data_IF_176799871149
#
_entry.id   IF_176799871149
#
_cell.length_a   1.000
_cell.length_b   1.000
_cell.length_c   1.000
_cell.angle_alpha   90.00
_cell.angle_beta   90.00
_cell.angle_gamma   90.00
#
_symmetry.space_group_name_H-M   'P 1'
#
loop_
_entity.id
_entity.type
_entity.pdbx_description
1 polymer ?
2 polymer ?
3 polymer ?
4 water ?
#
loop_
_entity_poly.entity_id
_entity_poly.type
_entity_poly.pdbx_seq_one_letter_code
_entity_poly.pdbx_strand_id
1 'polydeoxyribonucleotide' '(DT)(DC)(DT)(DA)(DG)(DG)(DG)(DT)(DC)(DC)(DT)' ?
2 'polydeoxyribonucleotide' '(DA)(DG)(DG)(DA)(DC)(DC)(DOC)' ?
#
# COMPACT_ATOMS: atom_id res chain seq x y z
N UNK C 26 -13.21 -23.59 -4.39
CA UNK C 26 -13.08 -22.55 -3.33
C UNK C 26 -11.63 -21.85 -3.10
N UNK C 27 -10.50 -22.56 -3.41
CA UNK C 27 -9.10 -22.10 -3.33
C UNK C 27 -8.57 -21.05 -4.32
N UNK C 28 -7.84 -20.09 -3.81
CA UNK C 28 -7.50 -18.94 -4.64
C UNK C 28 -6.05 -18.87 -4.92
N UNK C 29 -5.74 -18.13 -5.98
CA UNK C 29 -4.35 -17.83 -6.26
C UNK C 29 -4.32 -16.29 -6.27
N UNK C 30 -3.74 -15.73 -5.20
CA UNK C 30 -3.55 -14.28 -5.07
C UNK C 30 -2.14 -13.79 -5.25
N UNK C 31 -1.94 -12.69 -5.97
CA UNK C 31 -0.57 -12.15 -5.96
C UNK C 31 -0.59 -10.76 -5.23
N UNK C 32 0.48 -10.42 -4.59
CA UNK C 32 0.67 -9.12 -3.99
C UNK C 32 1.94 -8.53 -4.64
N UNK C 33 1.84 -7.32 -5.22
CA UNK C 33 2.93 -6.76 -5.97
C UNK C 33 3.40 -5.54 -5.17
N UNK C 34 4.66 -5.48 -4.86
CA UNK C 34 5.17 -4.47 -3.95
C UNK C 34 6.38 -3.80 -4.53
N UNK C 35 6.27 -2.57 -4.84
CA UNK C 35 7.34 -1.83 -5.58
C UNK C 35 8.43 -1.40 -4.68
N UNK C 36 9.68 -1.60 -5.08
CA UNK C 36 10.77 -1.22 -4.25
C UNK C 36 10.87 0.38 -4.16
N UNK C 37 11.09 0.90 -2.94
CA UNK C 37 11.35 2.21 -2.65
C UNK C 37 10.79 3.05 -3.75
N UNK C 38 9.47 2.97 -3.87
CA UNK C 38 8.74 3.64 -4.93
C UNK C 38 9.09 5.08 -5.26
N UNK C 39 8.98 5.99 -4.33
CA UNK C 39 9.25 7.40 -4.73
C UNK C 39 10.64 7.56 -5.22
N UNK C 40 11.56 6.85 -4.61
CA UNK C 40 12.96 7.02 -5.07
C UNK C 40 13.01 6.46 -6.47
N UNK C 41 12.38 5.30 -6.79
CA UNK C 41 12.41 4.83 -8.15
C UNK C 41 11.97 5.92 -9.08
N UNK C 42 10.93 6.66 -8.69
CA UNK C 42 10.32 7.59 -9.65
C UNK C 42 11.27 8.80 -9.82
N UNK C 43 11.97 9.15 -8.75
CA UNK C 43 12.90 10.29 -8.78
C UNK C 43 14.16 9.89 -9.59
N UNK C 44 14.71 8.68 -9.37
CA UNK C 44 15.81 8.13 -10.17
C UNK C 44 15.47 8.01 -11.67
N UNK C 45 14.20 7.80 -11.98
CA UNK C 45 13.84 7.74 -13.41
C UNK C 45 13.88 9.18 -13.93
N UNK C 46 13.44 10.12 -13.11
CA UNK C 46 13.47 11.55 -13.46
C UNK C 46 14.87 12.23 -13.62
N UNK C 47 15.67 12.39 -12.56
CA UNK C 47 17.13 12.63 -12.69
C UNK C 47 18.18 11.37 -12.66
N UNK C 48 18.44 10.75 -13.84
CA UNK C 48 19.39 9.63 -13.97
C UNK C 48 20.69 9.76 -13.19
N UNK C 49 21.24 10.97 -13.09
CA UNK C 49 22.43 11.25 -12.27
C UNK C 49 22.35 10.83 -10.76
N UNK C 50 21.13 10.52 -10.33
CA UNK C 50 20.93 9.94 -9.03
C UNK C 50 20.91 8.43 -9.13
N UNK C 51 20.79 7.82 -10.32
CA UNK C 51 20.98 6.33 -10.42
C UNK C 51 22.11 5.69 -9.55
N UNK C 52 23.39 6.09 -9.72
CA UNK C 52 24.53 5.52 -8.96
C UNK C 52 24.50 6.02 -7.49
N UNK C 53 23.93 7.23 -7.33
CA UNK C 53 24.07 8.01 -6.11
C UNK C 53 23.04 7.71 -4.98
N UNK C 54 23.43 7.66 -3.72
CA UNK C 54 22.47 7.26 -2.69
C UNK C 54 21.43 8.41 -2.60
N UNK C 55 20.14 8.05 -2.68
CA UNK C 55 19.04 8.99 -2.79
C UNK C 55 18.01 8.85 -1.71
N UNK C 56 17.74 9.97 -1.11
CA UNK C 56 16.75 10.18 -0.12
C UNK C 56 15.66 11.03 -0.75
N UNK C 57 14.35 10.68 -0.52
CA UNK C 57 13.21 11.52 -0.84
C UNK C 57 12.76 12.10 0.54
N UNK C 58 12.65 13.43 0.62
CA UNK C 58 12.22 14.04 1.86
C UNK C 58 10.92 14.77 1.75
N UNK C 59 10.19 14.77 2.84
CA UNK C 59 9.02 15.59 2.98
C UNK C 59 9.29 16.24 4.33
N UNK C 60 9.27 17.56 4.37
CA UNK C 60 9.54 18.35 5.60
C UNK C 60 10.88 17.96 6.17
N UNK C 61 10.88 17.48 7.41
CA UNK C 61 12.10 17.03 8.04
C UNK C 61 12.46 15.55 7.87
N UNK C 62 11.75 14.83 7.03
CA UNK C 62 11.99 13.42 7.05
C UNK C 62 12.49 12.86 5.77
N UNK C 63 13.16 11.72 5.82
CA UNK C 63 13.54 10.94 4.62
C UNK C 63 12.58 9.80 4.59
N UNK C 64 11.53 9.95 3.79
CA UNK C 64 10.37 9.08 3.91
C UNK C 64 10.76 7.82 3.23
N UNK C 65 11.70 7.96 2.27
CA UNK C 65 12.23 6.78 1.59
C UNK C 65 13.54 7.05 0.91
N UNK C 66 14.26 5.98 0.54
CA UNK C 66 15.55 6.16 -0.12
C UNK C 66 15.91 4.92 -0.96
N UNK C 67 16.78 5.14 -1.95
CA UNK C 67 17.18 4.04 -2.79
C UNK C 67 18.14 3.10 -2.06
N UNK C 68 18.48 1.97 -2.70
CA UNK C 68 19.19 0.90 -2.02
C UNK C 68 20.52 1.29 -1.55
N UNK C 69 21.24 2.07 -2.37
CA UNK C 69 22.60 2.52 -2.11
C UNK C 69 22.51 3.18 -0.75
N UNK C 70 21.67 4.17 -0.67
CA UNK C 70 21.41 4.88 0.53
C UNK C 70 21.11 3.98 1.71
N UNK C 71 20.26 3.00 1.49
CA UNK C 71 19.77 2.20 2.60
C UNK C 71 20.95 1.45 3.13
N UNK C 72 21.75 0.92 2.19
CA UNK C 72 22.97 0.12 2.42
C UNK C 72 23.94 0.94 3.26
N UNK C 73 24.27 2.14 2.74
CA UNK C 73 25.10 3.12 3.49
C UNK C 73 24.34 3.69 4.73
N UNK C 74 23.39 2.91 5.31
CA UNK C 74 22.64 3.11 6.57
C UNK C 74 21.32 3.89 6.82
N UNK C 75 20.33 3.84 5.93
CA UNK C 75 19.21 4.78 6.09
C UNK C 75 17.90 4.04 6.23
N UNK C 76 16.90 4.65 6.88
CA UNK C 76 15.57 3.99 6.92
C UNK C 76 14.41 4.92 6.64
N UNK C 77 13.36 4.29 6.08
CA UNK C 77 12.08 4.90 5.80
C UNK C 77 11.85 5.62 7.14
N UNK C 78 11.75 6.93 7.03
CA UNK C 78 11.36 7.76 8.16
C UNK C 78 12.37 8.05 9.24
N UNK C 79 13.60 8.41 8.85
CA UNK C 79 14.56 9.02 9.75
C UNK C 79 14.62 10.54 9.56
N UNK C 80 15.18 11.24 10.54
CA UNK C 80 15.35 12.68 10.46
C UNK C 80 16.32 13.10 9.33
N UNK C 81 16.02 14.19 8.63
CA UNK C 81 16.96 14.71 7.64
C UNK C 81 18.30 15.07 8.29
N UNK C 82 18.45 14.80 9.60
CA UNK C 82 19.72 14.96 10.34
C UNK C 82 20.19 13.61 10.85
N UNK C 83 19.51 13.06 11.85
CA UNK C 83 19.80 11.73 12.38
C UNK C 83 20.15 10.79 11.24
N UNK C 84 20.01 11.30 10.01
CA UNK C 84 20.20 10.54 8.76
C UNK C 84 21.07 11.23 7.73
N UNK C 85 20.89 12.52 7.49
CA UNK C 85 21.87 13.21 6.64
C UNK C 85 23.17 13.02 7.35
N UNK C 86 23.21 13.41 8.62
CA UNK C 86 24.46 13.35 9.43
C UNK C 86 24.93 11.92 9.76
N UNK C 87 24.01 10.96 9.59
CA UNK C 87 24.38 9.55 9.66
C UNK C 87 25.04 9.20 8.35
N UNK C 88 25.08 10.13 7.36
CA UNK C 88 25.68 9.77 6.08
C UNK C 88 26.02 10.77 4.93
N UNK C 89 27.12 10.46 4.22
CA UNK C 89 27.67 11.24 3.12
C UNK C 89 26.73 11.95 2.26
N UNK C 90 27.35 12.72 1.37
CA UNK C 90 26.76 13.14 0.14
C UNK C 90 25.27 13.11 0.25
N UNK C 91 24.67 11.95 0.57
CA UNK C 91 23.20 11.82 0.58
C UNK C 91 22.47 12.90 -0.25
N UNK C 92 22.10 12.58 -1.50
CA UNK C 92 21.22 13.53 -2.21
C UNK C 92 19.75 13.52 -1.64
N UNK C 93 19.18 14.73 -1.54
CA UNK C 93 17.82 14.91 -1.08
C UNK C 93 17.06 15.51 -2.19
N UNK C 94 15.85 14.98 -2.37
CA UNK C 94 14.92 15.44 -3.39
C UNK C 94 13.65 15.58 -2.61
N UNK C 95 12.89 16.61 -2.93
CA UNK C 95 11.71 16.87 -2.18
C UNK C 95 10.58 16.05 -2.79
N UNK C 96 9.88 15.29 -1.94
CA UNK C 96 8.74 14.46 -2.35
C UNK C 96 7.42 14.87 -1.74
N UNK C 97 7.31 16.15 -1.34
CA UNK C 97 6.04 16.70 -0.77
C UNK C 97 4.85 16.68 -1.68
N UNK C 98 5.13 16.90 -2.91
CA UNK C 98 4.19 16.97 -4.00
C UNK C 98 4.10 15.55 -4.58
N UNK C 99 2.93 14.90 -4.47
CA UNK C 99 2.79 13.50 -4.67
C UNK C 99 2.40 13.23 -6.07
N UNK C 100 2.25 14.24 -6.84
CA UNK C 100 1.65 14.11 -8.15
C UNK C 100 2.24 13.07 -9.10
N UNK C 101 3.54 13.12 -9.29
CA UNK C 101 4.15 12.14 -10.11
C UNK C 101 4.07 10.74 -9.51
N UNK C 102 4.19 10.60 -8.18
CA UNK C 102 4.10 9.26 -7.59
C UNK C 102 2.67 8.70 -7.85
N UNK C 103 1.66 9.53 -7.62
CA UNK C 103 0.32 9.16 -7.79
C UNK C 103 0.01 8.75 -9.27
N UNK C 104 0.62 9.46 -10.20
CA UNK C 104 0.43 9.05 -11.59
C UNK C 104 1.10 7.77 -11.93
N UNK C 105 2.32 7.57 -11.46
CA UNK C 105 3.01 6.34 -11.74
C UNK C 105 2.22 5.19 -11.02
N UNK C 106 1.77 5.45 -9.81
CA UNK C 106 0.96 4.41 -9.04
C UNK C 106 -0.22 3.95 -9.85
N UNK C 107 -0.95 4.83 -10.48
CA UNK C 107 -2.04 4.37 -11.29
C UNK C 107 -1.61 3.72 -12.57
N UNK C 108 -0.48 4.15 -13.12
CA UNK C 108 0.01 3.40 -14.31
C UNK C 108 0.24 1.96 -14.00
N UNK C 109 0.82 1.70 -12.78
CA UNK C 109 1.09 0.33 -12.37
C UNK C 109 -0.21 -0.42 -12.21
N UNK C 110 -1.17 0.14 -11.47
CA UNK C 110 -2.42 -0.62 -11.24
C UNK C 110 -3.10 -0.94 -12.59
N UNK C 111 -3.20 0.06 -13.50
CA UNK C 111 -3.85 -0.13 -14.82
C UNK C 111 -3.11 -1.27 -15.55
N UNK C 112 -1.81 -1.28 -15.48
CA UNK C 112 -1.10 -2.42 -16.09
C UNK C 112 -1.54 -3.78 -15.50
N UNK C 113 -1.67 -3.89 -14.20
CA UNK C 113 -2.00 -5.15 -13.59
C UNK C 113 -3.47 -5.43 -13.92
N UNK C 114 -4.30 -4.40 -14.05
CA UNK C 114 -5.71 -4.62 -14.42
C UNK C 114 -5.80 -5.30 -15.80
N UNK C 115 -4.79 -5.08 -16.61
CA UNK C 115 -4.83 -5.62 -17.92
C UNK C 115 -4.66 -7.14 -17.86
N UNK C 116 -3.92 -7.62 -16.85
CA UNK C 116 -3.80 -9.02 -16.64
C UNK C 116 -5.09 -9.54 -16.18
N UNK C 117 -5.68 -8.97 -15.15
CA UNK C 117 -6.93 -9.54 -14.61
C UNK C 117 -7.60 -8.36 -13.96
N UNK C 118 -8.84 -8.15 -14.28
CA UNK C 118 -9.53 -6.91 -13.93
C UNK C 118 -9.63 -6.59 -12.43
N UNK C 119 -9.54 -7.60 -11.58
CA UNK C 119 -9.79 -7.36 -10.20
C UNK C 119 -8.54 -7.08 -9.41
N UNK C 120 -8.20 -5.81 -9.25
CA UNK C 120 -6.96 -5.41 -8.60
C UNK C 120 -7.25 -4.47 -7.53
N UNK C 121 -6.67 -4.76 -6.35
CA UNK C 121 -6.88 -3.90 -5.21
C UNK C 121 -5.63 -3.07 -4.84
N UNK C 122 -5.75 -1.75 -4.73
CA UNK C 122 -4.64 -0.97 -4.29
C UNK C 122 -4.55 -0.85 -2.77
N UNK C 123 -3.32 -0.77 -2.23
CA UNK C 123 -3.09 -0.59 -0.83
C UNK C 123 -2.00 0.48 -0.85
N UNK C 124 -2.36 1.72 -0.69
CA UNK C 124 -1.44 2.85 -0.72
C UNK C 124 -1.00 3.01 -2.14
N UNK C 125 0.14 3.67 -2.41
CA UNK C 125 0.47 3.94 -3.81
C UNK C 125 1.36 2.89 -4.39
N UNK C 126 1.99 2.03 -3.53
CA UNK C 126 2.93 1.14 -4.08
C UNK C 126 2.65 -0.33 -3.95
N UNK C 127 1.43 -0.69 -3.63
CA UNK C 127 1.09 -2.13 -3.48
C UNK C 127 -0.21 -2.46 -4.16
N UNK C 128 -0.32 -3.63 -4.70
CA UNK C 128 -1.55 -4.01 -5.42
C UNK C 128 -1.78 -5.54 -5.17
N UNK C 129 -2.98 -5.96 -4.97
CA UNK C 129 -3.33 -7.36 -4.92
C UNK C 129 -4.10 -7.65 -6.21
N UNK C 130 -3.87 -8.81 -6.83
CA UNK C 130 -4.63 -9.21 -7.96
C UNK C 130 -5.07 -10.59 -7.71
N UNK C 131 -6.36 -10.89 -7.99
CA UNK C 131 -6.85 -12.23 -7.81
C UNK C 131 -6.58 -12.91 -9.09
N UNK C 132 -5.67 -13.88 -9.06
CA UNK C 132 -5.31 -14.58 -10.32
C UNK C 132 -6.09 -15.90 -10.52
N UNK C 133 -7.02 -16.19 -9.62
CA UNK C 133 -7.72 -17.45 -9.65
C UNK C 133 -8.28 -17.83 -11.05
N UNK C 134 -9.05 -16.93 -11.64
CA UNK C 134 -9.64 -17.28 -12.90
C UNK C 134 -8.58 -17.41 -13.94
N UNK C 135 -7.53 -16.63 -13.82
CA UNK C 135 -6.55 -16.66 -14.93
C UNK C 135 -5.70 -17.92 -14.86
N UNK C 136 -5.32 -18.31 -13.68
CA UNK C 136 -4.58 -19.57 -13.51
C UNK C 136 -5.40 -20.75 -14.10
N UNK C 137 -6.66 -20.87 -13.75
CA UNK C 137 -7.54 -21.91 -14.27
C UNK C 137 -7.70 -21.90 -15.80
N UNK C 138 -7.79 -20.76 -16.38
CA UNK C 138 -7.88 -20.74 -17.80
C UNK C 138 -6.57 -21.25 -18.37
N UNK C 139 -5.43 -20.93 -17.76
CA UNK C 139 -4.18 -21.40 -18.30
C UNK C 139 -4.06 -22.92 -18.21
N UNK C 140 -4.27 -23.46 -17.02
CA UNK C 140 -4.25 -24.89 -16.84
C UNK C 140 -5.14 -25.62 -17.81
N UNK C 141 -6.31 -25.10 -18.16
CA UNK C 141 -7.19 -25.77 -19.09
C UNK C 141 -6.61 -25.85 -20.45
N UNK C 142 -5.82 -24.87 -20.80
CA UNK C 142 -5.20 -24.75 -22.11
C UNK C 142 -4.06 -25.75 -22.26
N UNK C 143 -3.38 -26.01 -21.14
CA UNK C 143 -2.25 -26.93 -21.17
C UNK C 143 -2.78 -28.31 -21.40
N UNK C 144 -2.24 -28.97 -22.42
CA UNK C 144 -2.57 -30.37 -22.64
C UNK C 144 -1.96 -31.36 -21.58
N UNK C 145 -2.62 -32.53 -21.44
CA UNK C 145 -2.21 -33.72 -20.61
C UNK C 145 -0.74 -33.91 -20.15
N UNK C 146 0.26 -33.66 -21.03
CA UNK C 146 1.69 -33.90 -20.75
C UNK C 146 2.53 -32.71 -20.27
N UNK C 147 2.47 -31.57 -20.95
CA UNK C 147 3.29 -30.40 -20.57
C UNK C 147 3.05 -29.87 -19.14
N UNK C 148 1.93 -30.32 -18.59
CA UNK C 148 1.59 -30.13 -17.17
C UNK C 148 2.68 -30.67 -16.20
N UNK C 149 3.40 -31.67 -16.65
CA UNK C 149 4.49 -32.21 -15.88
C UNK C 149 5.75 -31.33 -16.04
N UNK C 150 5.69 -30.36 -16.95
CA UNK C 150 6.84 -29.54 -17.21
C UNK C 150 6.68 -28.14 -16.58
N UNK C 151 5.51 -27.91 -15.95
CA UNK C 151 5.21 -26.65 -15.29
C UNK C 151 6.28 -26.35 -14.26
N UNK C 152 6.83 -25.18 -14.30
CA UNK C 152 7.90 -24.89 -13.38
C UNK C 152 7.64 -23.66 -12.60
N UNK C 153 8.44 -23.42 -11.58
CA UNK C 153 8.34 -22.23 -10.85
C UNK C 153 9.09 -21.07 -11.39
N UNK C 154 8.60 -19.85 -11.09
CA UNK C 154 9.32 -18.68 -11.49
C UNK C 154 9.61 -17.87 -10.23
N UNK C 155 10.91 -17.71 -9.96
CA UNK C 155 11.32 -17.14 -8.72
C UNK C 155 11.59 -18.13 -7.55
N UNK C 156 11.56 -17.62 -6.31
CA UNK C 156 11.84 -18.40 -5.18
C UNK C 156 10.63 -19.15 -4.67
N UNK C 157 10.93 -20.23 -3.96
CA UNK C 157 9.87 -20.99 -3.32
C UNK C 157 10.14 -20.76 -1.85
N UNK C 158 9.13 -20.21 -1.12
CA UNK C 158 9.32 -19.86 0.31
C UNK C 158 9.82 -21.11 1.06
N UNK C 159 10.76 -20.89 1.94
CA UNK C 159 11.27 -21.99 2.78
C UNK C 159 11.91 -23.09 1.96
N UNK C 160 12.18 -22.84 0.68
CA UNK C 160 12.89 -23.83 -0.08
C UNK C 160 12.13 -25.18 -0.17
N UNK C 161 10.83 -25.07 -0.11
CA UNK C 161 10.01 -26.21 -0.02
C UNK C 161 10.00 -26.95 -1.36
N UNK C 162 9.91 -28.27 -1.31
CA UNK C 162 9.85 -29.10 -2.52
C UNK C 162 8.45 -29.02 -3.20
N UNK C 163 8.47 -28.98 -4.50
CA UNK C 163 7.26 -28.91 -5.24
C UNK C 163 6.74 -30.33 -5.53
N UNK C 164 5.44 -30.50 -5.61
CA UNK C 164 4.89 -31.79 -5.93
C UNK C 164 4.00 -31.53 -7.04
N UNK C 165 4.43 -31.93 -8.23
CA UNK C 165 3.71 -31.71 -9.50
C UNK C 165 2.41 -32.43 -9.55
N UNK C 166 2.10 -33.28 -8.55
CA UNK C 166 0.83 -33.96 -8.61
C UNK C 166 -0.14 -33.28 -7.72
N UNK C 167 0.35 -32.28 -6.99
CA UNK C 167 -0.53 -31.50 -6.12
C UNK C 167 -1.18 -30.41 -6.94
N UNK C 168 -2.46 -30.43 -7.03
CA UNK C 168 -3.10 -29.44 -7.89
C UNK C 168 -2.89 -28.00 -7.38
N UNK C 169 -2.80 -27.89 -6.08
CA UNK C 169 -2.61 -26.65 -5.49
C UNK C 169 -1.20 -26.10 -5.76
N UNK C 170 -0.19 -27.00 -5.77
CA UNK C 170 1.22 -26.60 -6.14
C UNK C 170 1.24 -26.13 -7.59
N UNK C 171 0.56 -26.88 -8.45
CA UNK C 171 0.53 -26.48 -9.88
C UNK C 171 -0.14 -25.08 -10.15
N UNK C 172 -1.19 -24.78 -9.35
CA UNK C 172 -1.84 -23.51 -9.49
C UNK C 172 -0.94 -22.39 -8.98
N UNK C 173 -0.34 -22.59 -7.81
CA UNK C 173 0.51 -21.56 -7.29
C UNK C 173 1.74 -21.34 -8.19
N UNK C 174 2.29 -22.40 -8.83
CA UNK C 174 3.37 -22.15 -9.77
C UNK C 174 2.92 -21.39 -10.98
N UNK C 175 1.76 -21.71 -11.55
CA UNK C 175 1.29 -20.97 -12.74
C UNK C 175 1.15 -19.52 -12.26
N UNK C 176 0.62 -19.40 -11.04
CA UNK C 176 0.47 -18.11 -10.42
C UNK C 176 1.86 -17.42 -10.31
N UNK C 177 2.99 -18.15 -10.04
CA UNK C 177 4.25 -17.44 -9.97
C UNK C 177 4.71 -16.99 -11.36
N UNK C 178 4.32 -17.71 -12.41
CA UNK C 178 4.61 -17.37 -13.81
C UNK C 178 3.82 -16.10 -14.21
N UNK C 179 2.54 -15.96 -13.77
CA UNK C 179 1.80 -14.76 -14.12
C UNK C 179 2.60 -13.60 -13.46
N UNK C 180 2.90 -13.80 -12.17
CA UNK C 180 3.61 -12.81 -11.39
C UNK C 180 4.95 -12.38 -12.10
N UNK C 181 5.76 -13.33 -12.57
CA UNK C 181 6.98 -12.89 -13.22
C UNK C 181 6.61 -12.04 -14.46
N UNK C 182 5.56 -12.41 -15.23
CA UNK C 182 5.13 -11.66 -16.40
C UNK C 182 4.67 -10.26 -16.00
N UNK C 183 3.94 -10.17 -14.89
CA UNK C 183 3.56 -8.82 -14.48
C UNK C 183 4.86 -7.99 -14.20
N UNK C 184 5.79 -8.56 -13.44
CA UNK C 184 6.95 -7.77 -13.10
C UNK C 184 7.78 -7.44 -14.32
N UNK C 185 7.87 -8.34 -15.30
CA UNK C 185 8.63 -8.07 -16.52
C UNK C 185 7.94 -6.88 -17.20
N UNK C 186 6.61 -6.93 -17.33
CA UNK C 186 5.86 -5.92 -18.00
C UNK C 186 6.04 -4.58 -17.26
N UNK C 187 5.94 -4.53 -15.93
CA UNK C 187 6.09 -3.25 -15.21
C UNK C 187 7.47 -2.66 -15.43
N UNK C 188 8.48 -3.54 -15.55
CA UNK C 188 9.79 -3.12 -15.90
C UNK C 188 9.91 -2.65 -17.39
N UNK C 189 9.48 -3.42 -18.39
CA UNK C 189 9.60 -3.08 -19.78
C UNK C 189 8.70 -1.88 -20.20
N UNK C 190 7.54 -1.79 -19.60
CA UNK C 190 6.60 -0.80 -20.01
C UNK C 190 6.70 0.48 -19.19
N UNK C 191 7.01 0.34 -17.91
CA UNK C 191 7.09 1.53 -17.05
C UNK C 191 8.40 1.79 -16.40
N UNK C 192 9.47 0.93 -16.63
CA UNK C 192 10.76 1.21 -15.99
C UNK C 192 10.77 0.89 -14.46
N UNK C 193 9.74 0.27 -13.84
CA UNK C 193 9.78 0.02 -12.42
C UNK C 193 10.12 -1.43 -12.03
N UNK C 194 10.90 -1.61 -10.93
CA UNK C 194 11.15 -2.95 -10.42
C UNK C 194 10.30 -3.16 -9.20
N UNK C 195 10.19 -4.39 -8.75
CA UNK C 195 9.31 -4.64 -7.64
C UNK C 195 9.30 -6.08 -7.22
N UNK C 196 8.69 -6.35 -6.07
CA UNK C 196 8.65 -7.73 -5.55
C UNK C 196 7.25 -8.30 -5.79
N UNK C 197 7.12 -9.60 -5.74
CA UNK C 197 5.73 -10.14 -5.82
C UNK C 197 5.68 -11.31 -4.90
N UNK C 198 4.50 -11.59 -4.36
CA UNK C 198 4.40 -12.84 -3.62
C UNK C 198 3.15 -13.55 -4.04
N UNK C 199 3.20 -14.85 -4.32
CA UNK C 199 1.97 -15.60 -4.65
C UNK C 199 1.64 -16.59 -3.51
N UNK C 200 0.34 -16.66 -3.17
CA UNK C 200 -0.12 -17.37 -2.05
C UNK C 200 -1.63 -17.55 -2.22
N UNK C 201 -2.26 -18.24 -1.27
CA UNK C 201 -3.64 -18.55 -1.45
C UNK C 201 -4.65 -17.56 -0.85
N UNK C 202 -4.19 -16.51 -0.19
CA UNK C 202 -5.02 -15.46 0.28
C UNK C 202 -4.19 -14.14 0.38
N UNK C 203 -4.84 -13.03 0.69
CA UNK C 203 -4.09 -11.77 0.74
C UNK C 203 -3.03 -11.63 1.84
N UNK C 204 -3.37 -12.07 3.05
CA UNK C 204 -2.44 -12.04 4.17
C UNK C 204 -1.10 -12.73 3.73
N UNK C 205 -1.20 -13.96 3.22
CA UNK C 205 -0.06 -14.74 2.99
C UNK C 205 0.78 -14.17 1.76
N UNK C 206 0.05 -13.69 0.76
CA UNK C 206 0.70 -13.15 -0.40
C UNK C 206 1.49 -11.98 0.04
N UNK C 207 0.90 -11.15 0.87
CA UNK C 207 1.60 -9.98 1.35
C UNK C 207 2.75 -10.34 2.32
N UNK C 208 2.53 -11.33 3.17
CA UNK C 208 3.64 -11.74 4.08
C UNK C 208 4.81 -12.35 3.27
N UNK C 209 4.53 -13.03 2.17
CA UNK C 209 5.56 -13.72 1.50
C UNK C 209 6.25 -12.85 0.43
N UNK C 210 5.60 -11.74 0.01
CA UNK C 210 6.19 -10.94 -1.07
C UNK C 210 7.47 -10.28 -0.65
N UNK C 211 7.66 -10.05 0.64
CA UNK C 211 8.93 -9.41 1.05
C UNK C 211 10.02 -10.42 1.53
N UNK C 212 9.91 -11.76 1.28
CA UNK C 212 10.93 -12.65 1.83
C UNK C 212 12.25 -12.42 1.11
N UNK C 213 12.23 -12.06 -0.17
CA UNK C 213 13.50 -11.73 -0.92
C UNK C 213 13.39 -10.33 -1.47
N UNK C 214 14.03 -9.44 -0.75
CA UNK C 214 13.44 -8.09 -0.57
C UNK C 214 13.57 -7.34 -1.73
N UNK C 215 14.79 -7.27 -2.36
CA UNK C 215 14.95 -6.29 -3.50
C UNK C 215 14.13 -6.51 -4.80
N UNK C 216 14.48 -7.30 -5.77
CA UNK C 216 13.55 -7.07 -6.99
C UNK C 216 13.33 -8.50 -7.36
N UNK C 217 12.57 -9.20 -6.52
CA UNK C 217 12.47 -10.60 -6.65
C UNK C 217 11.05 -11.06 -6.35
N UNK C 218 10.78 -12.32 -6.53
CA UNK C 218 9.52 -12.83 -6.11
C UNK C 218 9.50 -14.16 -5.40
N UNK C 219 8.48 -14.42 -4.60
CA UNK C 219 8.42 -15.69 -3.84
C UNK C 219 7.01 -16.27 -3.88
N UNK C 220 6.90 -17.61 -3.78
CA UNK C 220 5.65 -18.27 -3.85
C UNK C 220 5.52 -19.12 -2.60
N UNK C 221 4.32 -19.11 -2.01
CA UNK C 221 4.11 -19.83 -0.78
C UNK C 221 3.33 -21.10 -1.00
N UNK C 222 3.97 -22.29 -0.81
CA UNK C 222 3.15 -23.53 -0.91
C UNK C 222 2.41 -23.74 0.42
N UNK C 223 1.22 -24.34 0.39
CA UNK C 223 0.48 -24.50 1.67
C UNK C 223 1.29 -25.11 2.84
N UNK C 224 2.03 -26.18 2.61
CA UNK C 224 2.75 -26.76 3.74
C UNK C 224 3.66 -25.81 4.42
N UNK C 225 3.95 -24.63 3.88
CA UNK C 225 4.87 -23.77 4.68
C UNK C 225 4.19 -22.60 5.35
N UNK C 226 2.86 -22.66 5.34
CA UNK C 226 2.09 -21.54 5.86
C UNK C 226 2.39 -21.30 7.34
N UNK C 227 2.52 -22.36 8.16
CA UNK C 227 2.87 -22.10 9.58
C UNK C 227 4.35 -21.57 9.72
N UNK C 228 5.29 -22.13 8.99
CA UNK C 228 6.61 -21.65 9.03
C UNK C 228 6.54 -20.09 8.79
N UNK C 229 5.82 -19.64 7.76
CA UNK C 229 5.87 -18.18 7.48
C UNK C 229 5.30 -17.49 8.64
N UNK C 230 4.12 -17.93 9.10
CA UNK C 230 3.39 -17.13 10.06
C UNK C 230 4.17 -17.11 11.34
N UNK C 231 4.80 -18.24 11.69
CA UNK C 231 5.67 -18.26 12.92
C UNK C 231 7.01 -17.59 12.69
N UNK C 232 7.41 -17.25 11.43
CA UNK C 232 8.66 -16.52 11.24
C UNK C 232 8.39 -15.06 11.78
N UNK C 233 7.09 -14.67 11.97
CA UNK C 233 6.90 -13.28 12.54
C UNK C 233 7.44 -13.16 14.01
N UNK C 234 7.90 -11.98 14.41
CA UNK C 234 8.39 -11.81 15.81
C UNK C 234 7.47 -11.10 16.68
N UNK C 235 6.50 -10.42 16.07
CA UNK C 235 5.38 -9.86 16.87
C UNK C 235 4.01 -9.77 16.12
N UNK C 236 2.89 -9.93 16.83
CA UNK C 236 1.60 -9.92 16.20
C UNK C 236 1.34 -8.59 15.52
N UNK C 237 2.12 -7.54 15.82
CA UNK C 237 1.99 -6.30 15.12
C UNK C 237 2.40 -6.45 13.72
N UNK C 238 3.02 -7.57 13.43
CA UNK C 238 3.56 -7.75 12.09
C UNK C 238 2.56 -8.34 11.19
N UNK C 239 1.47 -8.79 11.76
CA UNK C 239 0.37 -9.31 11.00
C UNK C 239 -0.52 -8.15 10.38
N UNK C 240 -0.52 -8.01 9.08
CA UNK C 240 -1.34 -6.99 8.41
C UNK C 240 -2.79 -7.16 8.88
N UNK C 241 -3.45 -6.12 9.45
CA UNK C 241 -4.74 -6.36 10.00
C UNK C 241 -4.65 -6.05 11.45
N UNK C 242 -3.54 -6.29 12.07
CA UNK C 242 -3.39 -5.86 13.40
C UNK C 242 -2.55 -4.54 13.50
N UNK C 243 -3.16 -3.44 13.83
CA UNK C 243 -2.37 -2.20 13.98
C UNK C 243 -1.89 -1.73 15.38
N UNK C 244 -1.55 -0.43 15.50
CA UNK C 244 -0.97 0.15 16.73
C UNK C 244 -1.84 -0.20 17.95
N UNK C 245 -3.16 0.01 17.82
CA UNK C 245 -4.09 -0.25 18.92
C UNK C 245 -4.28 -1.72 19.28
N UNK C 246 -4.95 -2.53 18.49
CA UNK C 246 -5.02 -4.02 18.73
C UNK C 246 -3.81 -4.67 19.35
N UNK C 247 -2.64 -4.39 18.78
CA UNK C 247 -1.36 -4.78 19.35
C UNK C 247 -1.19 -4.39 20.83
N UNK C 248 -1.43 -3.10 21.15
CA UNK C 248 -1.28 -2.60 22.53
C UNK C 248 -2.29 -3.29 23.41
N UNK C 249 -3.49 -3.41 22.92
CA UNK C 249 -4.44 -4.20 23.67
C UNK C 249 -4.06 -5.69 23.84
N UNK C 250 -3.62 -6.37 22.76
CA UNK C 250 -3.21 -7.79 22.86
C UNK C 250 -2.10 -7.98 23.91
N UNK C 251 -1.27 -6.99 23.96
CA UNK C 251 -0.18 -7.02 24.88
C UNK C 251 -0.69 -6.99 26.27
N UNK C 252 -1.71 -6.20 26.50
CA UNK C 252 -2.20 -5.97 27.83
C UNK C 252 -2.72 -7.29 28.39
N UNK C 253 -2.99 -8.20 27.50
CA UNK C 253 -3.40 -9.54 27.91
C UNK C 253 -2.34 -10.57 27.93
N UNK C 254 -1.06 -10.22 27.89
CA UNK C 254 -0.05 -11.27 27.73
C UNK C 254 0.21 -11.88 26.32
N UNK C 255 -0.62 -11.60 25.32
CA UNK C 255 -0.40 -12.11 23.98
C UNK C 255 0.75 -11.36 23.25
N UNK C 256 1.86 -12.02 22.96
CA UNK C 256 2.98 -11.34 22.31
C UNK C 256 3.45 -11.97 21.01
N UNK C 257 3.54 -13.30 20.97
CA UNK C 257 3.97 -13.97 19.77
C UNK C 257 2.74 -14.31 18.98
N UNK C 258 2.95 -14.70 17.73
CA UNK C 258 1.81 -15.20 16.90
C UNK C 258 1.24 -16.45 17.59
N UNK C 259 2.07 -17.32 18.19
CA UNK C 259 1.58 -18.54 18.82
C UNK C 259 0.78 -18.26 20.10
N UNK C 260 1.04 -17.13 20.78
CA UNK C 260 0.20 -16.79 21.98
C UNK C 260 -1.14 -16.41 21.42
N UNK C 261 -1.18 -15.72 20.26
CA UNK C 261 -2.51 -15.35 19.76
C UNK C 261 -3.24 -16.59 19.21
N UNK C 262 -2.52 -17.51 18.62
CA UNK C 262 -3.20 -18.71 18.12
C UNK C 262 -3.79 -19.48 19.26
N UNK C 263 -3.05 -19.54 20.36
CA UNK C 263 -3.53 -20.35 21.46
C UNK C 263 -4.34 -19.56 22.48
N UNK C 264 -4.43 -18.26 22.35
CA UNK C 264 -5.20 -17.58 23.38
C UNK C 264 -6.62 -18.09 23.34
N UNK C 265 -7.33 -17.82 24.43
CA UNK C 265 -8.78 -18.22 24.52
C UNK C 265 -9.73 -17.37 23.63
N UNK C 266 -10.46 -18.04 22.74
CA UNK C 266 -11.53 -17.36 21.92
C UNK C 266 -12.46 -16.44 22.75
N UNK C 267 -13.02 -17.01 23.79
CA UNK C 267 -13.93 -16.25 24.58
C UNK C 267 -13.32 -14.97 25.05
N UNK C 268 -12.14 -15.08 25.64
CA UNK C 268 -11.75 -13.98 26.49
C UNK C 268 -11.47 -12.87 25.55
N UNK C 269 -10.97 -13.30 24.38
CA UNK C 269 -10.61 -12.41 23.29
C UNK C 269 -11.83 -11.79 22.66
N UNK C 270 -12.87 -12.64 22.51
CA UNK C 270 -14.18 -12.27 21.92
C UNK C 270 -14.73 -11.13 22.76
N UNK C 271 -14.73 -11.40 24.06
CA UNK C 271 -15.26 -10.51 25.00
C UNK C 271 -14.29 -9.39 25.43
N UNK C 272 -13.31 -9.09 24.61
CA UNK C 272 -12.44 -7.93 24.86
C UNK C 272 -12.33 -7.03 23.55
N UNK C 273 -12.24 -7.67 22.39
CA UNK C 273 -12.01 -6.89 21.15
C UNK C 273 -13.23 -6.79 20.34
N UNK C 274 -14.26 -7.50 20.80
CA UNK C 274 -15.52 -7.63 20.12
C UNK C 274 -15.39 -8.90 19.34
N UNK C 275 -16.50 -9.51 19.00
CA UNK C 275 -16.53 -10.72 18.21
C UNK C 275 -15.91 -10.50 16.81
N UNK C 276 -16.12 -9.31 16.26
CA UNK C 276 -15.65 -9.03 14.90
C UNK C 276 -14.13 -8.96 14.90
N UNK C 277 -13.53 -7.86 15.35
CA UNK C 277 -12.11 -7.76 15.64
C UNK C 277 -11.50 -9.08 16.14
N UNK C 278 -12.15 -9.75 17.07
CA UNK C 278 -11.48 -10.91 17.64
C UNK C 278 -11.44 -12.14 16.75
N UNK C 279 -12.49 -12.40 16.09
CA UNK C 279 -12.51 -13.71 15.56
C UNK C 279 -11.84 -13.61 14.12
N UNK C 280 -11.68 -12.38 13.61
CA UNK C 280 -10.93 -12.16 12.41
C UNK C 280 -9.38 -12.24 12.72
N UNK C 281 -8.89 -11.51 13.73
CA UNK C 281 -7.45 -11.51 13.97
C UNK C 281 -6.95 -12.85 14.48
N UNK C 282 -7.84 -13.68 14.96
CA UNK C 282 -7.33 -14.94 15.38
C UNK C 282 -7.19 -15.86 14.22
N UNK C 283 -8.06 -15.77 13.23
CA UNK C 283 -7.87 -16.51 12.02
C UNK C 283 -6.56 -16.02 11.42
N UNK C 284 -6.33 -14.73 11.39
CA UNK C 284 -5.10 -14.27 10.77
C UNK C 284 -3.88 -15.00 11.44
N UNK C 285 -3.94 -15.21 12.74
CA UNK C 285 -2.79 -15.67 13.41
C UNK C 285 -2.49 -17.04 12.93
N UNK C 286 -3.45 -17.70 12.30
CA UNK C 286 -3.20 -19.04 11.71
C UNK C 286 -2.88 -18.94 10.24
N UNK C 287 -2.83 -17.72 9.69
CA UNK C 287 -2.59 -17.63 8.22
C UNK C 287 -3.90 -17.75 7.41
N UNK C 288 -5.05 -17.68 8.07
CA UNK C 288 -6.40 -17.86 7.40
C UNK C 288 -6.99 -16.54 7.22
N UNK C 289 -7.49 -16.25 6.02
CA UNK C 289 -7.91 -14.90 5.70
C UNK C 289 -8.76 -15.02 4.47
N UNK C 290 -10.09 -14.89 4.61
CA UNK C 290 -10.99 -15.08 3.48
C UNK C 290 -11.42 -13.81 2.75
N UNK C 291 -10.93 -12.67 3.21
CA UNK C 291 -11.27 -11.36 2.58
C UNK C 291 -10.88 -11.33 1.03
N UNK C 292 -11.85 -10.91 0.23
CA UNK C 292 -11.69 -10.93 -1.25
C UNK C 292 -10.79 -9.77 -1.64
N UNK C 293 -10.18 -9.90 -2.84
CA UNK C 293 -9.42 -8.85 -3.36
C UNK C 293 -10.56 -8.01 -3.89
N UNK C 294 -10.63 -6.78 -3.43
CA UNK C 294 -11.65 -5.83 -3.94
C UNK C 294 -11.20 -4.95 -5.08
N UNK C 295 -11.97 -4.82 -6.11
CA UNK C 295 -11.71 -3.90 -7.26
C UNK C 295 -11.67 -2.46 -6.78
N UNK C 296 -10.55 -1.80 -6.81
CA UNK C 296 -10.47 -0.45 -6.24
C UNK C 296 -11.05 0.57 -7.19
N UNK C 297 -10.84 0.37 -8.47
CA UNK C 297 -11.30 1.30 -9.46
C UNK C 297 -10.78 2.76 -9.16
N UNK C 298 -11.52 3.80 -9.56
CA UNK C 298 -11.12 5.18 -9.40
C UNK C 298 -11.22 5.44 -7.93
N UNK C 299 -10.52 6.43 -7.39
CA UNK C 299 -10.44 6.80 -5.98
C UNK C 299 -11.81 7.37 -5.46
N UNK C 300 -12.06 7.31 -4.14
CA UNK C 300 -13.34 7.77 -3.57
C UNK C 300 -13.13 9.11 -3.09
N UNK C 301 -11.86 9.58 -3.09
CA UNK C 301 -11.57 11.01 -2.68
C UNK C 301 -10.16 11.56 -3.19
N UNK C 302 -10.04 12.87 -3.13
CA UNK C 302 -8.85 13.54 -3.63
C UNK C 302 -8.67 14.54 -2.51
N UNK C 303 -7.46 14.56 -1.93
CA UNK C 303 -7.14 15.57 -0.96
C UNK C 303 -5.64 15.94 -1.05
N UNK C 304 -5.37 17.10 -0.46
CA UNK C 304 -4.04 17.67 -0.31
C UNK C 304 -3.80 18.13 1.16
N UNK C 305 -2.57 18.44 1.50
CA UNK C 305 -2.17 18.58 2.89
C UNK C 305 -0.85 19.36 2.93
N UNK C 306 -0.66 20.05 4.05
CA UNK C 306 0.57 20.77 4.42
C UNK C 306 0.73 20.65 5.90
N UNK C 307 1.88 20.26 6.31
CA UNK C 307 2.28 20.32 7.68
C UNK C 307 2.95 21.71 7.86
N UNK C 308 3.18 22.04 9.13
CA UNK C 308 3.83 23.27 9.58
C UNK C 308 3.57 23.25 11.08
N UNK C 309 4.48 22.60 11.82
CA UNK C 309 4.66 22.73 13.30
C UNK C 309 4.58 24.22 13.61
N UNK C 310 3.77 24.52 14.64
CA UNK C 310 2.81 25.67 14.66
C UNK C 310 3.13 26.88 13.78
N UNK C 311 2.34 27.07 12.72
CA UNK C 311 2.63 28.11 11.72
C UNK C 311 1.34 28.75 11.20
N UNK C 312 0.21 28.18 11.59
CA UNK C 312 -1.08 28.80 11.36
C UNK C 312 -1.38 29.72 12.55
N UNK C 313 -1.13 31.05 12.40
CA UNK C 313 -1.62 32.08 13.35
C UNK C 313 -3.16 32.04 13.58
N UNK C 314 -3.84 31.10 12.89
CA UNK C 314 -5.32 30.84 12.93
C UNK C 314 -6.18 31.85 12.15
N UNK C 315 -5.62 32.52 11.15
CA UNK C 315 -6.06 33.88 10.76
C UNK C 315 -5.52 34.23 9.39
N UNK C 316 -4.22 34.64 9.40
CA UNK C 316 -3.35 34.68 8.20
C UNK C 316 -3.49 33.38 7.37
N UNK C 317 -2.92 32.29 7.89
CA UNK C 317 -3.12 30.94 7.35
C UNK C 317 -4.65 30.66 7.04
N UNK C 318 -5.01 31.13 5.80
CA UNK C 318 -6.25 30.77 5.06
C UNK C 318 -5.82 30.79 3.61
N UNK C 319 -4.70 31.50 3.37
CA UNK C 319 -3.99 31.53 2.07
C UNK C 319 -3.49 30.13 1.69
N UNK C 320 -3.16 29.37 2.72
CA UNK C 320 -2.78 27.99 2.55
C UNK C 320 -4.01 27.27 1.99
N UNK C 321 -5.19 27.78 2.37
CA UNK C 321 -6.49 27.17 2.00
C UNK C 321 -6.80 27.29 0.47
N UNK C 322 -6.64 28.50 -0.06
CA UNK C 322 -6.63 28.71 -1.52
C UNK C 322 -5.54 27.88 -2.27
N UNK C 323 -4.32 27.88 -1.73
CA UNK C 323 -3.27 26.93 -2.10
C UNK C 323 -3.79 25.61 -2.55
N UNK C 324 -4.19 24.86 -1.54
CA UNK C 324 -4.60 23.49 -1.64
C UNK C 324 -5.70 23.35 -2.67
N UNK C 325 -6.63 24.31 -2.69
CA UNK C 325 -7.70 24.31 -3.65
C UNK C 325 -7.25 24.42 -5.05
N UNK C 326 -6.37 25.36 -5.26
CA UNK C 326 -5.82 25.58 -6.57
C UNK C 326 -5.36 24.24 -7.23
N UNK C 327 -4.31 23.55 -6.71
CA UNK C 327 -4.04 22.14 -7.09
C UNK C 327 -5.30 21.26 -7.13
N UNK C 328 -5.99 21.12 -6.01
CA UNK C 328 -7.00 20.12 -6.05
C UNK C 328 -7.90 20.27 -7.27
N UNK C 329 -8.19 21.54 -7.64
CA UNK C 329 -9.37 21.84 -8.48
C UNK C 329 -9.24 21.22 -9.86
N UNK C 330 -8.00 21.34 -10.34
CA UNK C 330 -7.52 20.81 -11.59
C UNK C 330 -7.43 19.25 -11.47
N UNK C 331 -7.19 18.70 -10.29
CA UNK C 331 -7.20 17.21 -10.16
C UNK C 331 -8.62 16.70 -10.29
N UNK C 332 -9.52 17.39 -9.54
CA UNK C 332 -10.92 17.03 -9.39
C UNK C 332 -11.55 17.21 -10.75
N UNK C 333 -11.16 18.30 -11.38
CA UNK C 333 -11.51 18.48 -12.76
C UNK C 333 -11.08 17.23 -13.56
N UNK C 334 -9.82 17.24 -14.00
CA UNK C 334 -9.12 16.13 -14.68
C UNK C 334 -9.94 14.84 -14.81
N UNK C 335 -10.53 14.42 -13.68
CA UNK C 335 -11.15 13.10 -13.54
C UNK C 335 -12.31 12.87 -14.53
N UNK C 336 -13.20 13.84 -14.64
CA UNK C 336 -14.48 13.63 -15.31
C UNK C 336 -15.42 13.88 -14.16
N UNK C 337 -15.82 12.81 -13.47
CA UNK C 337 -16.53 12.85 -12.16
C UNK C 337 -16.23 14.10 -11.34
N UNK C 338 -17.30 14.53 -10.67
CA UNK C 338 -17.23 15.77 -9.92
C UNK C 338 -17.64 15.40 -8.50
N UNK C 339 -17.06 16.10 -7.52
CA UNK C 339 -17.31 15.86 -6.10
C UNK C 339 -18.60 16.52 -5.57
N UNK C 340 -19.42 15.79 -4.84
CA UNK C 340 -20.50 16.44 -4.12
C UNK C 340 -20.26 16.88 -2.68
N UNK C 341 -19.08 16.67 -2.13
CA UNK C 341 -18.77 17.16 -0.77
C UNK C 341 -17.37 17.72 -0.66
N UNK C 342 -17.18 18.72 0.18
CA UNK C 342 -15.85 19.29 0.54
C UNK C 342 -15.68 19.09 2.07
N UNK C 343 -14.44 19.19 2.57
CA UNK C 343 -14.19 18.90 3.97
C UNK C 343 -12.84 19.40 4.33
N UNK C 344 -12.80 19.98 5.52
CA UNK C 344 -11.61 20.57 6.03
C UNK C 344 -11.24 19.95 7.38
N UNK C 345 -9.91 19.89 7.58
CA UNK C 345 -9.25 19.10 8.62
C UNK C 345 -8.11 19.86 9.31
N UNK C 346 -7.84 19.59 10.59
CA UNK C 346 -6.84 20.40 11.33
C UNK C 346 -6.11 19.64 12.46
N UNK C 347 -5.02 20.22 13.02
CA UNK C 347 -4.40 19.74 14.32
C UNK C 347 -3.84 20.86 15.30
N UNK C 348 -3.38 20.51 16.53
CA UNK C 348 -3.28 21.55 17.61
C UNK C 348 -2.01 21.56 18.61
N UNK C 349 -1.38 22.73 18.87
CA UNK C 349 0.03 22.74 19.45
C UNK C 349 0.31 22.02 20.77
N UNK C 356 -4.74 13.90 17.18
CA UNK C 356 -6.07 14.50 17.13
C UNK C 356 -6.22 15.35 15.88
N UNK C 357 -7.38 15.29 15.24
CA UNK C 357 -7.69 16.14 14.08
C UNK C 357 -9.16 16.51 14.20
N UNK C 358 -9.57 17.62 13.58
CA UNK C 358 -11.02 18.00 13.43
C UNK C 358 -11.49 18.23 11.97
N UNK C 359 -12.70 17.80 11.64
CA UNK C 359 -13.17 17.99 10.30
C UNK C 359 -14.56 18.60 10.27
N UNK C 360 -14.72 19.57 9.37
CA UNK C 360 -16.02 20.18 9.09
C UNK C 360 -16.61 19.67 7.76
N UNK C 361 -17.57 18.77 7.85
CA UNK C 361 -18.22 18.30 6.65
C UNK C 361 -19.42 19.20 6.20
N UNK C 362 -19.63 19.20 4.86
CA UNK C 362 -20.55 20.08 4.07
C UNK C 362 -20.76 19.79 2.51
N UNK C 363 -22.03 19.71 2.10
CA UNK C 363 -22.37 19.62 0.67
C UNK C 363 -21.83 20.75 -0.18
N UNK C 364 -21.42 20.48 -1.42
CA UNK C 364 -20.98 21.51 -2.37
C UNK C 364 -22.13 22.11 -3.24
N UNK C 365 -22.43 23.41 -3.07
CA UNK C 365 -23.63 24.00 -3.71
C UNK C 365 -23.80 23.75 -5.22
N UNK C 366 -24.87 22.99 -5.52
CA UNK C 366 -25.40 22.67 -6.86
C UNK C 366 -24.62 23.26 -8.04
N UNK C 367 -25.06 24.44 -8.47
CA UNK C 367 -24.51 25.21 -9.58
C UNK C 367 -22.97 25.38 -9.64
N UNK C 368 -22.31 25.42 -8.47
CA UNK C 368 -20.84 25.57 -8.43
C UNK C 368 -20.04 24.36 -8.92
N UNK C 369 -20.65 23.15 -8.86
CA UNK C 369 -20.08 21.89 -9.38
C UNK C 369 -19.69 22.10 -10.83
N UNK C 370 -20.59 22.79 -11.51
CA UNK C 370 -20.49 23.21 -12.89
C UNK C 370 -19.39 24.23 -13.12
N UNK C 379 -15.36 30.01 -10.59
CA UNK C 379 -14.90 28.66 -10.16
C UNK C 379 -14.35 28.59 -8.73
N UNK C 380 -13.12 29.09 -8.56
CA UNK C 380 -12.41 29.07 -7.30
C UNK C 380 -13.23 29.77 -6.24
N UNK C 381 -13.51 31.02 -6.63
CA UNK C 381 -14.00 32.12 -5.82
C UNK C 381 -15.18 31.66 -4.92
N UNK C 382 -16.18 30.87 -5.53
CA UNK C 382 -17.32 30.51 -4.65
C UNK C 382 -16.86 29.62 -3.46
N UNK C 383 -16.18 28.55 -3.90
CA UNK C 383 -15.51 27.50 -3.13
C UNK C 383 -14.70 28.02 -1.97
N UNK C 384 -13.73 28.83 -2.36
CA UNK C 384 -12.87 29.56 -1.46
C UNK C 384 -13.70 30.02 -0.26
N UNK C 385 -14.79 30.72 -0.56
CA UNK C 385 -15.60 31.21 0.52
C UNK C 385 -16.52 30.16 1.20
N UNK C 386 -16.93 29.05 0.52
CA UNK C 386 -17.64 27.99 1.24
C UNK C 386 -16.63 27.50 2.33
N UNK C 387 -15.37 27.16 1.94
CA UNK C 387 -14.26 26.68 2.83
C UNK C 387 -13.92 27.57 4.04
N UNK C 388 -13.91 28.88 3.82
CA UNK C 388 -13.82 29.88 4.88
C UNK C 388 -14.69 29.80 6.15
N UNK C 389 -16.01 29.69 5.98
CA UNK C 389 -16.90 29.61 7.15
C UNK C 389 -16.77 28.28 7.86
N UNK C 390 -16.56 27.24 7.04
CA UNK C 390 -16.18 25.90 7.49
C UNK C 390 -15.01 26.00 8.50
N UNK C 391 -13.91 26.65 8.02
CA UNK C 391 -12.83 27.16 8.90
C UNK C 391 -13.32 27.60 10.30
N UNK C 392 -14.09 28.69 10.36
CA UNK C 392 -14.70 29.11 11.63
C UNK C 392 -15.27 27.96 12.47
N UNK C 393 -16.36 27.31 12.04
CA UNK C 393 -17.06 26.34 12.90
C UNK C 393 -16.15 25.42 13.72
N UNK C 394 -14.90 25.90 13.93
CA UNK C 394 -13.81 25.09 14.49
C UNK C 394 -12.98 25.89 15.48
N UNK C 404 -1.07 22.91 13.51
CA UNK C 404 0.16 22.21 13.23
C UNK C 404 0.01 21.48 11.88
N UNK C 405 -1.04 21.79 11.13
CA UNK C 405 -1.37 21.00 9.89
C UNK C 405 -2.78 21.15 9.37
N UNK C 406 -2.85 21.23 8.04
CA UNK C 406 -4.09 21.60 7.34
C UNK C 406 -4.34 20.82 6.03
N UNK C 407 -5.63 20.55 5.75
CA UNK C 407 -6.07 19.89 4.53
C UNK C 407 -7.48 20.10 3.98
N UNK C 408 -7.51 20.04 2.66
CA UNK C 408 -8.81 19.97 2.03
C UNK C 408 -9.10 18.56 1.41
N UNK C 409 -10.25 18.02 1.72
CA UNK C 409 -10.69 16.82 1.03
C UNK C 409 -11.93 16.98 0.19
N UNK C 410 -11.85 16.64 -1.12
CA UNK C 410 -13.05 16.54 -2.00
C UNK C 410 -13.55 15.08 -2.03
N UNK C 411 -14.73 14.81 -1.56
CA UNK C 411 -15.26 13.43 -1.67
C UNK C 411 -16.69 13.28 -2.21
N UNK C 412 -17.29 12.10 -2.09
CA UNK C 412 -18.65 11.82 -2.58
C UNK C 412 -18.77 12.09 -4.07
N UNK C 413 -17.90 11.48 -4.87
CA UNK C 413 -17.84 11.62 -6.32
C UNK C 413 -19.04 10.98 -7.06
N UNK C 414 -19.55 11.67 -8.11
CA UNK C 414 -20.64 11.09 -8.98
C UNK C 414 -20.53 11.28 -10.50
#
# INVERSE_FOLDING_TARGET
MELADVGAAASSQGVHDQVLPTPNASSRVIVHVDLDCFYAQVEMISNPELKDKPLGVQQKYLVVTCNYEARKLGVKKLMNVRDAKEKCPQLVLVNGEDLTRYREMSYKVTELLEEFSPVVERLGFDENFVDLTEMVEKRLQQLQSDELSAVTVSGHVYNNQSINLLDVLHIRLLVGSQIAAEMREAMYNQLGLTGCAGVASNKLLAKLVSGVFKPNQQTVLLPESCQHLIHSLNHIKEIPGIGYKTAKCLEALGINSVRDLQTFSPKILEKELGISVAQRIQKLSFGEDNSPVILSGPPQSFSEEDSFKKCSSEVEAKNKIEELLASLLNRVCQDGRKPHTVRLIIRRYSSEKHYGRESRQCPIPSHVIQKLGTGNYDVMTPMVDILMKLFRNMVNVKMPFHLTLLSVCFCNLKALNTAK
#
